data_IF_016258399931
#
_entry.id   IF_016258399931
#
_cell.length_a   1.000
_cell.length_b   1.000
_cell.length_c   1.000
_cell.angle_alpha   90.00
_cell.angle_beta   90.00
_cell.angle_gamma   90.00
#
_symmetry.space_group_name_H-M   'P 1'
#
loop_
_entity.id
_entity.type
_entity.pdbx_description
1 polymer ?
#
# COMPACT_ATOMS: atom_id res chain seq x y z
N UNK A 1 -17.95 -2.68 -18.62
CA UNK A 1 -17.42 -3.06 -16.96
C UNK A 1 -17.96 -1.88 -15.99
N UNK A 2 -18.64 -2.19 -15.29
CA UNK A 2 -19.60 -1.24 -14.39
C UNK A 2 -18.90 -0.96 -12.92
N UNK A 3 -18.05 0.34 -13.04
CA UNK A 3 -17.74 0.70 -11.90
C UNK A 3 -17.22 0.41 -10.67
N UNK A 4 -18.20 -0.24 -10.22
CA UNK A 4 -18.51 -1.09 -8.80
C UNK A 4 -17.98 -2.51 -8.95
N UNK A 5 -17.39 -3.00 -10.03
CA UNK A 5 -16.58 -4.56 -10.10
C UNK A 5 -15.23 -3.94 -9.64
N UNK A 6 -14.97 -2.37 -9.90
CA UNK A 6 -13.39 -2.49 -10.02
C UNK A 6 -12.76 -1.72 -8.62
N UNK A 7 -13.85 -1.72 -7.71
CA UNK A 7 -13.47 -1.65 -6.56
C UNK A 7 -12.82 -2.12 -5.38
N UNK A 8 -13.42 -3.62 -5.19
CA UNK A 8 -13.15 -4.28 -4.62
C UNK A 8 -11.41 -4.86 -5.37
N UNK A 9 -11.40 -5.21 -6.56
CA UNK A 9 -10.09 -5.42 -7.22
C UNK A 9 -9.20 -4.13 -6.69
N UNK A 10 -9.11 -2.64 -6.82
CA UNK A 10 -8.51 -1.86 -6.89
C UNK A 10 -7.85 -1.99 -5.25
N UNK A 11 -8.91 -2.22 -4.46
CA UNK A 11 -8.75 -2.16 -2.86
C UNK A 11 -7.52 -3.60 -2.66
N UNK A 12 -7.83 -4.56 -3.36
CA UNK A 12 -6.91 -5.94 -2.99
C UNK A 12 -5.66 -5.94 -3.73
N UNK A 13 -5.28 -4.43 -4.46
CA UNK A 13 -3.99 -4.07 -5.86
C UNK A 13 -3.46 -3.52 -4.51
N UNK A 14 -4.38 -2.21 -4.00
CA UNK A 14 -3.72 -1.74 -2.73
C UNK A 14 -2.93 -1.84 -1.77
N UNK A 15 -3.83 -2.86 -1.53
CA UNK A 15 -3.36 -3.40 -0.07
C UNK A 15 -1.89 -4.68 -0.24
N UNK A 16 -2.25 -5.54 -1.40
CA UNK A 16 -0.72 -6.21 -2.03
C UNK A 16 0.52 -5.34 -2.19
N UNK A 17 0.26 -4.14 -3.05
CA UNK A 17 1.17 -3.19 -2.69
C UNK A 17 1.92 -2.39 -1.90
N UNK A 18 0.96 -1.98 -1.09
CA UNK A 18 1.11 -1.84 0.43
C UNK A 18 2.28 -2.82 1.34
N UNK A 19 1.61 -4.11 1.12
CA UNK A 19 2.71 -5.05 1.99
C UNK A 19 3.55 -5.28 1.02
N UNK A 20 4.18 -5.21 -0.25
CA UNK A 20 5.33 -5.14 -0.51
C UNK A 20 6.74 -4.44 -0.44
N UNK A 21 5.78 -3.41 -0.76
CA UNK A 21 6.72 -1.62 -0.38
C UNK A 21 6.92 -1.86 1.26
N UNK A 22 6.36 -2.18 2.21
CA UNK A 22 6.73 -2.70 3.45
C UNK A 22 7.82 -3.10 3.83
N UNK A 23 7.49 -4.89 3.01
CA UNK A 23 8.55 -5.96 3.13
C UNK A 23 9.92 -5.52 2.53
N UNK A 24 9.99 -4.07 1.36
CA UNK A 24 11.21 -3.53 1.14
C UNK A 24 11.71 -3.03 2.22
N UNK A 25 11.32 -1.97 2.52
CA UNK A 25 11.61 -0.84 3.68
C UNK A 25 12.06 -1.80 4.78
N UNK A 26 11.32 -2.53 5.47
CA UNK A 26 11.85 -3.70 6.80
C UNK A 26 12.95 -5.05 6.05
N UNK A 27 12.80 -5.38 4.86
CA UNK A 27 14.51 -5.88 4.45
C UNK A 27 15.45 -4.80 4.20
N UNK A 28 15.44 -3.76 4.13
CA UNK A 28 16.28 -2.52 4.07
C UNK A 28 17.08 -1.77 5.20
N UNK A 29 15.49 -2.24 6.26
CA UNK A 29 16.36 -1.33 7.71
C UNK A 29 17.06 -3.02 8.16
N UNK A 30 16.51 -3.65 8.15
CA UNK A 30 17.36 -5.15 8.43
C UNK A 30 18.42 -5.16 8.22
N UNK A 31 19.21 -4.76 7.04
CA UNK A 31 20.69 -4.46 6.28
C UNK A 31 21.24 -3.60 6.47
N UNK A 32 20.96 -2.21 7.21
CA UNK A 32 22.05 -1.33 7.96
C UNK A 32 22.39 -1.66 8.41
N UNK A 33 22.79 -2.57 9.28
CA UNK A 33 23.69 -2.82 10.39
C UNK A 33 24.41 -4.37 9.51
N UNK A 34 24.21 -5.00 8.16
CA UNK A 34 24.65 -6.15 7.81
C UNK A 34 26.13 -5.68 7.00
N UNK A 35 27.01 -6.74 7.19
CA UNK A 35 28.01 -6.57 5.96
C UNK A 35 27.29 -6.59 4.61
N UNK A 36 26.07 -6.33 4.18
CA UNK A 36 25.45 -6.34 2.68
C UNK A 36 24.97 -5.16 3.02
N UNK A 37 25.13 -4.22 1.86
CA UNK A 37 24.80 -2.98 1.67
C UNK A 37 22.92 -2.87 1.26
N UNK A 38 22.17 -2.21 2.30
CA UNK A 38 21.08 -2.02 1.93
C UNK A 38 20.86 -1.47 0.09
N UNK A 39 19.52 -2.03 -0.36
CA UNK A 39 19.11 -1.64 -1.86
C UNK A 39 18.76 -0.58 -1.81
N UNK A 40 18.30 -0.19 -1.02
CA UNK A 40 17.57 1.46 -0.91
C UNK A 40 18.42 2.64 -0.01
N UNK A 41 18.68 3.81 -0.72
CA UNK A 41 19.51 4.87 -0.22
C UNK A 41 18.13 5.73 0.65
N UNK A 42 18.75 6.44 1.67
CA UNK A 42 17.99 7.48 2.63
C UNK A 42 16.46 7.78 1.80
N UNK A 43 17.09 8.32 0.36
CA UNK A 43 16.13 9.22 -0.52
C UNK A 43 14.96 8.13 -1.34
N UNK A 44 15.51 7.28 -1.32
CA UNK A 44 14.24 5.98 -1.71
C UNK A 44 13.96 5.38 -0.93
N UNK A 45 14.23 5.25 0.49
CA UNK A 45 13.40 5.07 1.92
C UNK A 45 11.96 6.13 2.25
N UNK A 46 12.59 7.48 1.41
CA UNK A 46 11.47 8.41 1.89
C UNK A 46 10.47 8.17 0.96
N UNK A 47 10.85 7.78 -0.43
CA UNK A 47 10.39 7.89 -1.34
C UNK A 47 9.09 6.65 -1.40
N UNK A 48 9.70 5.83 -0.76
CA UNK A 48 8.91 4.73 -0.98
C UNK A 48 7.57 4.47 0.08
N UNK A 49 8.00 5.45 1.47
CA UNK A 49 7.78 5.33 2.66
C UNK A 49 6.44 6.40 2.02
N UNK A 50 6.51 7.38 0.97
CA UNK A 50 5.14 8.45 0.84
C UNK A 50 4.56 7.53 -0.08
N UNK A 51 5.01 6.71 -0.97
CA UNK A 51 4.20 5.91 -1.66
C UNK A 51 2.93 4.97 -1.00
N UNK A 52 3.64 4.34 -0.13
CA UNK A 52 3.06 3.71 0.96
C UNK A 52 1.72 4.35 1.11
N UNK A 53 2.29 5.99 1.94
CA UNK A 53 1.32 6.58 2.56
C UNK A 53 -0.03 7.37 1.64
N UNK A 54 0.10 7.28 0.68
CA UNK A 54 -0.38 8.10 -0.27
C UNK A 54 -1.35 6.64 -1.03
N UNK A 55 -1.19 5.47 -1.16
CA UNK A 55 -1.82 4.06 -1.52
C UNK A 55 -2.40 3.84 -0.37
N UNK A 56 -2.42 4.38 0.74
CA UNK A 56 -3.16 3.87 1.55
C UNK A 56 -4.14 4.96 2.29
N UNK A 57 -3.57 6.10 1.69
CA UNK A 57 -4.94 6.92 1.99
C UNK A 57 -5.95 6.41 0.92
N UNK A 58 -5.41 6.19 -0.44
CA UNK A 58 -6.76 5.71 -0.91
C UNK A 58 -7.26 3.96 -0.95
N UNK A 59 -6.40 3.15 -0.20
CA UNK A 59 -6.95 2.12 -0.25
C UNK A 59 -8.27 2.23 0.69
N UNK A 60 -7.74 3.47 2.06
CA UNK A 60 -9.13 3.84 3.07
C UNK A 60 -10.20 4.31 2.58
N UNK A 61 -10.19 4.95 1.30
CA UNK A 61 -11.23 5.77 0.53
C UNK A 61 -12.16 4.70 -0.11
N UNK A 62 -11.60 3.91 -0.75
CA UNK A 62 -11.62 2.44 -1.41
C UNK A 62 -12.62 1.72 -0.40
N UNK A 63 -11.68 1.36 0.71
CA UNK A 63 -12.52 0.48 2.06
C UNK A 63 -14.08 1.19 2.39
N UNK A 64 -14.18 2.38 2.96
CA UNK A 64 -15.20 3.40 2.71
C UNK A 64 -15.88 3.56 2.06
N UNK A 65 -15.62 3.63 0.78
CA UNK A 65 -17.07 3.58 0.15
C UNK A 65 -17.58 2.25 -0.15
N UNK A 66 -17.04 1.13 -0.32
CA UNK A 66 -17.57 0.00 -0.19
C UNK A 66 -18.23 -0.16 1.10
N UNK A 67 -17.82 -0.11 2.30
CA UNK A 67 -18.89 -0.26 3.15
C UNK A 67 -19.86 0.50 3.21
N UNK A 68 -19.94 1.83 3.10
CA UNK A 68 -21.03 2.37 2.73
C UNK A 68 -21.99 2.09 1.56
N UNK A 69 -21.49 1.62 0.59
CA UNK A 69 -21.94 0.77 -0.32
C UNK A 69 -23.06 -0.38 0.12
N UNK A 70 -22.49 -1.23 1.24
CA UNK A 70 -23.00 -2.69 1.75
C UNK A 70 -24.33 -1.96 2.64
N UNK A 71 -23.83 -1.07 3.53
CA UNK A 71 -24.98 -0.40 4.31
C UNK A 71 -26.63 -0.18 3.31
N UNK A 72 -25.88 0.95 2.29
CA UNK A 72 -27.02 1.81 1.85
C UNK A 72 -27.93 0.15 0.80
N UNK A 73 -27.87 -0.85 0.77
CA UNK A 73 -28.62 -1.90 -0.17
C UNK A 73 -29.48 -2.52 1.25
N UNK A 74 -29.12 -2.40 2.63
CA UNK A 74 -30.20 -3.03 3.42
C UNK A 74 -31.09 -2.10 4.34
#
# INVERSE_FOLDING_TARGET
MTRQSLLPDRLEDALTTINQLSKILINNEALHDSDVSPQLDRLDVDAVMRAVLLISAQAHDDFCEIMNSVEARQ
#
